data_IF_010360694356
#
_entry.id   IF_010360694356
#
_cell.length_a   1.000
_cell.length_b   1.000
_cell.length_c   1.000
_cell.angle_alpha   90.00
_cell.angle_beta   90.00
_cell.angle_gamma   90.00
#
_symmetry.space_group_name_H-M   'P 1'
#
loop_
_entity.id
_entity.type
_entity.pdbx_description
1 polymer ?
#
# COMPACT_ATOMS: atom_id res chain seq x y z
N UNK A 1 -31.00 17.93 21.40
CA UNK A 1 -31.90 17.05 22.52
C UNK A 1 -32.70 16.37 21.45
N UNK A 2 -33.28 17.09 20.41
CA UNK A 2 -33.69 16.22 19.38
C UNK A 2 -33.28 15.24 18.61
N UNK A 3 -32.25 15.29 18.21
CA UNK A 3 -30.83 14.54 17.48
C UNK A 3 -31.26 12.87 18.67
N UNK A 4 -32.01 12.29 19.51
CA UNK A 4 -31.35 11.23 20.08
C UNK A 4 -32.53 10.71 20.17
N UNK A 5 -33.77 11.78 20.03
CA UNK A 5 -34.93 11.07 20.04
C UNK A 5 -35.22 10.49 18.39
N UNK A 6 -34.86 11.41 17.75
CA UNK A 6 -35.17 11.04 16.50
C UNK A 6 -34.88 9.47 15.41
N UNK A 7 -32.98 9.01 16.53
CA UNK A 7 -32.32 8.45 16.02
C UNK A 7 -33.21 6.72 16.63
N UNK A 8 -33.93 7.41 18.22
CA UNK A 8 -34.83 6.33 19.06
C UNK A 8 -35.94 5.47 18.21
N UNK A 9 -36.69 6.80 17.56
CA UNK A 9 -38.21 6.49 17.34
C UNK A 9 -38.36 6.46 15.68
N UNK A 10 -37.49 7.19 14.42
CA UNK A 10 -37.96 7.44 13.34
C UNK A 10 -36.86 6.16 12.67
N UNK A 11 -36.41 5.56 12.47
CA UNK A 11 -35.23 4.76 11.36
C UNK A 11 -33.80 4.57 11.88
N UNK A 12 -32.99 4.13 13.19
CA UNK A 12 -31.86 3.99 13.17
C UNK A 12 -31.34 4.34 13.14
N UNK A 13 -29.60 3.76 13.31
CA UNK A 13 -28.47 4.53 12.73
C UNK A 13 -28.11 3.82 11.41
N UNK A 14 -27.92 4.12 10.49
CA UNK A 14 -27.56 4.16 9.68
C UNK A 14 -25.92 3.92 9.21
N UNK A 15 -25.03 3.05 9.30
CA UNK A 15 -23.52 3.36 9.25
C UNK A 15 -23.12 3.51 7.64
N UNK A 16 -23.03 4.80 7.72
CA UNK A 16 -22.07 4.57 6.37
C UNK A 16 -20.88 4.34 6.14
N UNK A 17 -20.41 3.94 4.90
CA UNK A 17 -19.46 2.92 4.57
C UNK A 17 -18.26 4.11 5.17
N UNK A 18 -17.29 3.48 5.39
CA UNK A 18 -16.02 4.65 5.82
C UNK A 18 -15.44 4.92 4.15
N UNK A 19 -15.11 6.25 4.08
CA UNK A 19 -14.22 6.78 2.93
C UNK A 19 -13.18 5.77 2.50
N UNK A 20 -12.91 5.29 1.46
CA UNK A 20 -11.86 4.26 1.09
C UNK A 20 -11.08 5.75 0.89
N UNK A 21 -10.01 5.78 1.78
CA UNK A 21 -8.89 6.06 1.52
C UNK A 21 -8.15 5.53 0.14
N UNK A 22 -8.30 6.42 -0.90
CA UNK A 22 -7.24 5.69 -1.88
C UNK A 22 -5.86 6.12 -1.88
N UNK A 23 -5.76 5.49 -0.82
CA UNK A 23 -4.22 6.07 -0.30
C UNK A 23 -3.22 5.76 -1.63
N UNK A 24 -3.21 6.70 -2.21
CA UNK A 24 -2.07 7.00 -3.29
C UNK A 24 -0.37 7.50 -2.75
N UNK A 25 -0.71 7.05 -0.79
CA UNK A 25 0.30 7.25 -0.30
C UNK A 25 1.11 5.89 -0.49
N UNK A 26 2.40 6.12 -1.25
CA UNK A 26 3.47 5.54 -1.32
C UNK A 26 4.02 5.53 -0.21
N UNK A 27 4.44 3.94 0.41
CA UNK A 27 5.10 3.26 1.27
C UNK A 27 4.73 2.55 2.23
N UNK A 28 3.44 2.45 2.87
CA UNK A 28 3.24 1.41 3.63
C UNK A 28 2.76 -0.46 2.58
N UNK A 29 3.46 -1.05 2.51
CA UNK A 29 2.98 -2.53 2.16
C UNK A 29 2.15 -3.33 3.12
N UNK A 30 0.92 -2.49 2.71
CA UNK A 30 -0.80 -3.19 3.78
C UNK A 30 -0.93 -4.24 3.34
N UNK A 31 -1.04 -4.63 2.25
CA UNK A 31 -1.87 -5.92 1.37
C UNK A 31 -0.43 -7.30 0.89
N UNK A 32 -0.81 -8.73 1.45
CA UNK A 32 -0.49 -9.76 0.59
C UNK A 32 0.13 -9.38 -0.73
N UNK A 33 -0.27 -8.99 -1.63
CA UNK A 33 -0.50 -8.93 -2.67
C UNK A 33 0.61 -7.91 -3.21
N UNK A 34 0.37 -5.80 -2.70
CA UNK A 34 1.58 -5.23 -2.54
C UNK A 34 2.52 -6.02 -2.08
N UNK A 35 2.88 -6.56 -1.18
CA UNK A 35 4.61 -7.47 -0.26
C UNK A 35 4.67 -8.10 -1.38
N UNK A 36 3.79 -8.84 -1.68
CA UNK A 36 4.47 -10.09 -3.18
C UNK A 36 4.88 -9.45 -4.26
N UNK A 37 4.21 -8.45 -4.53
CA UNK A 37 4.85 -7.57 -6.11
C UNK A 37 5.93 -7.29 -5.60
N UNK A 38 6.26 -6.65 -4.12
CA UNK A 38 7.82 -5.95 -3.89
C UNK A 38 8.76 -7.03 -3.70
N UNK A 39 9.00 -8.43 -3.26
CA UNK A 39 9.47 -9.30 -2.98
C UNK A 39 9.87 -9.69 -4.43
N UNK A 40 9.03 -10.19 -5.24
CA UNK A 40 8.73 -10.92 -6.60
C UNK A 40 9.19 -9.81 -7.68
N UNK A 41 9.94 -8.13 -6.91
CA UNK A 41 10.43 -7.14 -7.81
C UNK A 41 10.31 -6.65 -9.35
N UNK A 42 8.91 -6.98 -9.80
CA UNK A 42 8.22 -6.37 -10.81
C UNK A 42 9.44 -5.38 -11.08
N UNK A 43 9.69 -5.19 -13.01
CA UNK A 43 9.97 -4.82 -13.66
C UNK A 43 10.03 -2.88 -13.43
N UNK A 44 11.34 -1.97 -12.86
CA UNK A 44 11.40 -0.57 -12.34
C UNK A 44 10.98 -0.82 -10.95
N UNK A 45 10.51 -1.36 -10.01
CA UNK A 45 10.52 -1.56 -8.68
C UNK A 45 12.03 -1.28 -8.01
N UNK A 46 11.78 -0.82 -7.15
CA UNK A 46 12.90 -0.73 -5.40
C UNK A 46 13.98 -1.78 -5.33
N UNK A 47 13.25 -3.04 -5.31
CA UNK A 47 13.82 -4.08 -5.58
C UNK A 47 14.58 -4.56 -6.45
N UNK A 48 14.02 -4.10 -8.00
CA UNK A 48 14.66 -4.59 -9.37
C UNK A 48 15.88 -3.22 -9.49
N UNK A 49 15.43 -2.28 -9.17
CA UNK A 49 16.58 -1.43 -9.18
C UNK A 49 18.27 -1.53 -8.09
N UNK A 50 17.75 -2.24 -6.97
CA UNK A 50 19.03 -2.80 -6.34
C UNK A 50 19.46 -3.89 -6.85
N UNK A 51 18.52 -4.97 -7.21
CA UNK A 51 19.36 -5.96 -8.03
C UNK A 51 20.38 -5.54 -9.16
N UNK A 52 20.04 -4.56 -9.94
CA UNK A 52 20.85 -4.03 -11.12
C UNK A 52 22.15 -3.80 -10.27
N UNK A 53 21.95 -2.20 -9.20
CA UNK A 53 22.92 -2.10 -8.90
C UNK A 53 24.37 -3.58 -8.43
N UNK A 54 23.99 -4.25 -7.58
CA UNK A 54 24.82 -5.69 -7.08
C UNK A 54 25.73 -6.22 -8.74
N UNK A 55 24.14 -6.06 -9.29
CA UNK A 55 25.33 -6.72 -10.15
C UNK A 55 26.44 -6.19 -11.22
N UNK A 56 26.16 -4.84 -11.04
CA UNK A 56 26.99 -3.59 -11.93
C UNK A 56 28.13 -4.01 -10.97
N UNK A 57 27.96 -3.83 -9.47
CA UNK A 57 28.99 -4.11 -8.96
C UNK A 57 30.27 -5.14 -8.86
N UNK A 58 29.23 -6.31 -8.85
CA UNK A 58 29.74 -7.36 -9.53
C UNK A 58 30.67 -7.52 -10.68
N UNK A 59 30.10 -7.32 -11.46
CA UNK A 59 30.74 -7.19 -13.07
C UNK A 59 32.31 -6.56 -12.59
N UNK A 60 32.31 -5.21 -12.13
CA UNK A 60 33.52 -4.55 -12.18
C UNK A 60 34.32 -5.16 -11.23
N UNK A 61 34.20 -5.55 -9.95
CA UNK A 61 35.11 -6.52 -9.22
C UNK A 61 35.89 -7.13 -9.78
N UNK A 62 35.74 -7.94 -11.16
CA UNK A 62 36.32 -8.56 -11.95
C UNK A 62 37.05 -8.36 -12.93
N UNK A 63 37.22 -6.17 -13.45
CA UNK A 63 37.92 -5.55 -14.42
C UNK A 63 38.71 -4.86 -13.86
N UNK A 64 39.30 -4.94 -12.53
CA UNK A 64 40.30 -4.75 -11.62
C UNK A 64 41.37 -5.40 -11.48
#
# INVERSE_FOLDING_TARGET
MADIDDIIAGGGIVFRKAKSDNDKGSGKVKTKAKKKKYITGAHGSGSARQKAKYREQRANRHRK
#
